data_IF_993858226169
#
_entry.id   IF_993858226169
#
_cell.length_a   1.000
_cell.length_b   1.000
_cell.length_c   1.000
_cell.angle_alpha   90.00
_cell.angle_beta   90.00
_cell.angle_gamma   90.00
#
_symmetry.space_group_name_H-M   'P 1'
#
loop_
_entity.id
_entity.type
_entity.pdbx_description
1 polymer ?
#
# COMPACT_ATOMS: atom_id res chain seq x y z
N UNK A 1 9.17 -15.73 35.44
CA UNK A 1 9.01 -15.71 33.46
C UNK A 1 7.40 -15.23 33.79
N UNK A 2 6.34 -16.45 34.28
CA UNK A 2 4.82 -15.88 34.23
C UNK A 2 4.37 -14.66 34.76
N UNK A 3 5.25 -13.76 35.81
CA UNK A 3 4.57 -12.54 35.92
C UNK A 3 4.74 -11.27 34.92
N UNK A 4 5.56 -11.64 34.22
CA UNK A 4 6.10 -10.47 33.32
C UNK A 4 5.86 -10.89 31.83
N UNK A 5 5.54 -12.14 31.59
CA UNK A 5 4.24 -12.61 30.49
C UNK A 5 3.17 -11.96 31.10
N UNK A 6 2.48 -12.28 31.83
CA UNK A 6 0.92 -11.59 32.21
C UNK A 6 0.84 -10.10 31.91
N UNK A 7 2.23 -9.50 32.54
CA UNK A 7 1.65 -8.00 32.76
C UNK A 7 2.00 -7.66 31.61
N UNK A 8 2.98 -8.25 29.93
CA UNK A 8 2.91 -7.85 29.17
C UNK A 8 1.64 -8.18 28.41
N UNK A 9 1.11 -8.98 28.56
CA UNK A 9 -0.64 -9.23 27.93
C UNK A 9 -1.63 -8.29 28.41
N UNK A 10 -1.60 -7.94 30.05
CA UNK A 10 -2.23 -6.58 30.41
C UNK A 10 -1.98 -5.78 29.72
N UNK A 11 -0.90 -5.23 29.45
CA UNK A 11 -0.61 -4.34 28.88
C UNK A 11 -0.90 -4.11 27.26
N UNK A 12 -0.69 -5.00 26.98
CA UNK A 12 -1.18 -5.08 25.08
C UNK A 12 -2.72 -4.86 25.08
N UNK A 13 -3.72 -5.77 26.04
CA UNK A 13 -5.44 -5.80 26.20
C UNK A 13 -5.39 -4.26 26.19
N UNK A 14 -4.57 -3.53 27.47
CA UNK A 14 -5.32 -2.56 27.34
C UNK A 14 -5.22 -1.26 26.69
N UNK A 15 -3.74 -1.61 25.86
CA UNK A 15 -3.59 -0.57 24.80
C UNK A 15 -4.59 -0.53 23.37
N UNK A 16 -4.81 -2.06 23.31
CA UNK A 16 -5.83 -2.59 22.19
C UNK A 16 -7.04 -1.57 22.35
N UNK A 17 -7.64 -2.16 23.28
CA UNK A 17 -8.67 -1.68 23.93
C UNK A 17 -8.90 0.24 23.62
N UNK A 18 -7.66 0.59 23.92
CA UNK A 18 -7.11 1.98 23.98
C UNK A 18 -7.32 2.40 22.37
N UNK A 19 -6.45 1.85 21.47
CA UNK A 19 -7.05 2.40 20.08
C UNK A 19 -8.30 1.47 19.36
N UNK A 20 -8.64 0.76 20.01
CA UNK A 20 -10.25 0.53 19.43
C UNK A 20 -11.17 1.69 20.09
N UNK A 21 -11.37 2.26 21.06
CA UNK A 21 -11.99 3.66 21.65
C UNK A 21 -11.80 4.73 20.91
N UNK A 22 -10.44 4.98 20.11
CA UNK A 22 -9.76 5.98 19.49
C UNK A 22 -10.50 5.96 18.21
N UNK A 23 -10.68 4.43 17.70
CA UNK A 23 -10.74 4.23 16.44
C UNK A 23 -12.37 4.50 16.26
N UNK A 24 -13.10 3.93 17.24
CA UNK A 24 -14.91 4.29 17.45
C UNK A 24 -15.15 5.24 17.43
N UNK A 25 -14.03 6.37 17.98
CA UNK A 25 -14.42 7.86 17.88
C UNK A 25 -13.99 8.28 16.57
N UNK A 26 -13.42 8.01 16.10
CA UNK A 26 -12.45 8.44 15.16
C UNK A 26 -13.50 8.50 13.77
N UNK A 27 -14.04 6.95 13.68
CA UNK A 27 -14.87 6.49 12.58
C UNK A 27 -16.50 7.18 12.75
N UNK A 28 -16.68 6.92 14.15
CA UNK A 28 -18.23 8.67 14.49
C UNK A 28 -18.07 9.16 14.13
N UNK A 29 -16.79 10.36 14.52
CA UNK A 29 -17.00 11.47 14.37
C UNK A 29 -16.65 11.91 12.31
N UNK A 30 -15.89 11.44 11.68
CA UNK A 30 -15.91 10.47 10.13
C UNK A 30 -17.39 10.65 9.42
N UNK A 31 -18.05 10.05 10.21
CA UNK A 31 -19.62 9.13 9.62
C UNK A 31 -20.59 10.41 9.70
N UNK A 32 -20.16 11.18 11.25
CA UNK A 32 -21.10 12.17 11.37
C UNK A 32 -20.94 13.41 10.22
N UNK A 33 -19.54 14.34 10.35
CA UNK A 33 -19.12 15.13 9.80
C UNK A 33 -18.76 14.98 8.71
N UNK A 34 -18.61 14.02 8.24
CA UNK A 34 -17.42 14.09 6.61
C UNK A 34 -17.89 12.51 5.72
N UNK A 35 -19.25 12.14 6.24
CA UNK A 35 -20.27 11.48 5.55
C UNK A 35 -20.81 12.05 4.44
N UNK A 36 -20.71 11.68 3.29
CA UNK A 36 -21.46 12.74 2.02
C UNK A 36 -20.02 14.41 1.77
N UNK A 37 -19.22 14.08 1.59
CA UNK A 37 -18.71 14.44 -0.08
C UNK A 37 -18.78 14.04 -0.93
N UNK A 38 -20.20 14.37 -2.00
CA UNK A 38 -20.48 13.75 -3.46
C UNK A 38 -18.96 13.84 -3.95
N UNK A 39 -18.32 12.93 -4.62
CA UNK A 39 -16.88 13.38 -5.73
C UNK A 39 -17.63 14.78 -6.28
N UNK A 40 -16.62 15.75 -5.75
CA UNK A 40 -16.28 16.88 -7.18
C UNK A 40 -15.43 16.19 -7.79
N UNK A 41 -15.87 14.82 -8.64
CA UNK A 41 -15.49 13.99 -9.89
C UNK A 41 -15.41 15.20 -11.21
N UNK A 42 -14.28 16.24 -10.58
CA UNK A 42 -13.87 16.71 -11.43
C UNK A 42 -13.20 15.87 -12.42
N UNK A 43 -13.89 15.19 -12.91
CA UNK A 43 -13.31 14.75 -14.54
C UNK A 43 -13.43 15.63 -15.44
N UNK A 44 -12.71 16.70 -14.97
CA UNK A 44 -12.05 17.76 -15.85
C UNK A 44 -11.46 16.40 -16.91
N UNK A 45 -11.32 16.05 -17.78
CA UNK A 45 -10.31 15.87 -18.95
C UNK A 45 -9.61 16.96 -18.93
N UNK A 46 -8.68 17.64 -18.15
CA UNK A 46 -8.08 18.75 -18.51
C UNK A 46 -6.73 17.62 -19.42
N UNK A 47 -6.77 18.01 -20.64
CA UNK A 47 -5.98 17.73 -21.78
C UNK A 47 -4.86 17.57 -21.07
N UNK A 48 -4.35 16.95 -20.69
CA UNK A 48 -2.40 16.64 -20.80
C UNK A 48 -2.00 17.44 -21.70
N UNK A 49 -0.65 17.82 -20.91
CA UNK A 49 0.35 18.36 -22.17
C UNK A 49 1.05 17.31 -23.08
N UNK A 50 1.00 16.27 -22.74
CA UNK A 50 1.47 15.03 -23.34
C UNK A 50 0.38 14.16 -24.00
N UNK A 51 -0.83 14.65 -24.46
CA UNK A 51 -1.93 13.84 -24.77
C UNK A 51 -1.69 14.26 -26.75
N UNK A 52 -1.10 14.87 -27.19
CA UNK A 52 -0.50 14.80 -28.28
C UNK A 52 0.08 14.50 -28.92
N UNK A 53 1.08 13.54 -27.87
CA UNK A 53 1.87 13.24 -28.13
C UNK A 53 1.79 11.30 -28.68
N UNK A 54 2.57 11.16 -29.74
CA UNK A 54 2.96 9.33 -29.62
C UNK A 54 4.08 8.87 -28.70
N UNK A 55 3.98 7.84 -28.89
CA UNK A 55 4.92 6.62 -27.71
C UNK A 55 6.05 6.73 -27.96
N UNK A 56 6.47 6.92 -29.47
CA UNK A 56 7.66 7.60 -29.45
C UNK A 56 8.61 9.02 -29.00
N UNK A 57 7.90 9.75 -29.58
CA UNK A 57 7.98 11.48 -28.83
C UNK A 57 8.09 11.47 -27.32
N UNK A 58 6.94 9.99 -26.58
CA UNK A 58 7.02 10.28 -25.07
C UNK A 58 8.80 9.86 -24.95
N UNK A 59 9.06 8.46 -25.36
CA UNK A 59 10.41 7.61 -25.38
C UNK A 59 11.49 8.56 -25.71
N UNK A 60 11.60 9.25 -26.20
CA UNK A 60 12.53 10.37 -26.99
C UNK A 60 12.37 11.44 -25.87
N UNK A 61 11.45 11.84 -25.13
CA UNK A 61 11.83 13.04 -24.10
C UNK A 61 11.87 12.42 -22.81
N UNK A 62 11.30 11.11 -22.87
CA UNK A 62 12.38 9.73 -21.54
C UNK A 62 13.94 10.10 -21.45
N UNK A 63 14.24 10.16 -22.40
CA UNK A 63 16.15 9.56 -23.11
C UNK A 63 16.37 11.19 -22.44
N UNK A 64 16.05 11.77 -23.26
CA UNK A 64 16.53 13.66 -23.27
C UNK A 64 16.29 13.69 -21.32
N UNK A 65 15.96 13.38 -20.80
CA UNK A 65 15.19 13.68 -19.46
C UNK A 65 16.62 12.95 -18.69
N UNK A 66 16.65 12.01 -19.02
CA UNK A 66 17.85 10.97 -18.68
C UNK A 66 19.34 11.69 -18.63
N UNK A 67 19.70 11.86 -19.62
CA UNK A 67 20.49 12.78 -20.21
C UNK A 67 21.13 13.98 -19.77
N UNK A 68 19.66 14.79 -19.39
CA UNK A 68 19.38 16.06 -18.38
C UNK A 68 19.85 16.12 -16.76
N UNK A 69 20.18 14.89 -16.43
CA UNK A 69 19.40 14.56 -15.09
C UNK A 69 18.97 14.82 -13.95
N UNK A 70 17.40 14.71 -15.08
CA UNK A 70 15.81 15.44 -14.41
C UNK A 70 15.50 13.96 -13.74
N UNK A 71 15.93 13.19 -13.52
CA UNK A 71 15.37 12.21 -11.99
C UNK A 71 15.31 12.86 -10.97
N UNK A 72 14.30 12.35 -10.89
CA UNK A 72 13.60 12.62 -8.98
C UNK A 72 14.87 11.87 -7.86
N UNK A 73 15.63 12.51 -7.27
CA UNK A 73 16.98 12.22 -6.29
C UNK A 73 15.92 10.92 -5.12
N UNK A 74 14.53 11.78 -4.57
CA UNK A 74 13.93 11.26 -3.89
C UNK A 74 13.10 9.45 -4.37
N UNK A 75 13.11 9.37 -5.36
CA UNK A 75 12.17 7.83 -6.29
C UNK A 75 13.70 6.93 -5.92
N UNK A 76 14.78 7.21 -6.10
CA UNK A 76 15.66 6.25 -6.07
C UNK A 76 15.65 5.24 -4.96
N UNK A 77 15.21 4.14 -5.53
CA UNK A 77 15.39 2.89 -4.94
C UNK A 77 16.56 2.40 -3.86
N UNK A 78 16.06 1.36 -2.66
CA UNK A 78 17.42 1.25 -1.99
C UNK A 78 18.67 0.50 -2.62
N UNK A 79 18.60 0.39 -4.29
CA UNK A 79 19.36 -0.49 -4.51
C UNK A 79 20.11 0.48 -5.71
N UNK A 80 19.29 1.69 -6.38
CA UNK A 80 19.81 2.33 -7.22
C UNK A 80 19.46 2.39 -8.73
N UNK A 81 18.42 1.11 -9.02
CA UNK A 81 18.15 0.78 -10.07
C UNK A 81 17.03 1.59 -10.55
N UNK A 82 15.68 2.01 -10.12
CA UNK A 82 14.70 2.73 -10.42
C UNK A 82 14.85 4.25 -10.05
N UNK A 83 14.63 4.63 -10.87
CA UNK A 83 14.70 6.20 -10.66
C UNK A 83 13.55 7.11 -11.94
N UNK A 84 12.23 8.09 -10.86
CA UNK A 84 11.48 8.45 -12.11
C UNK A 84 12.09 9.48 -12.74
N UNK A 85 11.50 9.70 -13.73
CA UNK A 85 11.95 10.95 -14.54
C UNK A 85 11.20 11.98 -14.59
N UNK A 86 11.47 13.38 -14.62
CA UNK A 86 10.19 14.46 -15.43
C UNK A 86 10.87 14.57 -16.66
N UNK A 87 9.77 14.63 -17.60
CA UNK A 87 9.74 14.99 -18.97
C UNK A 87 9.15 16.29 -19.26
N UNK A 88 8.51 16.60 -18.55
CA UNK A 88 7.41 17.94 -18.39
C UNK A 88 7.69 18.31 -16.72
N UNK A 89 7.05 19.82 -16.47
CA UNK A 89 7.02 20.24 -15.11
C UNK A 89 5.87 19.42 -14.82
N UNK A 90 5.40 18.86 -15.30
CA UNK A 90 3.88 17.98 -14.91
C UNK A 90 3.77 16.60 -14.69
N UNK A 91 4.35 16.23 -16.05
CA UNK A 91 4.72 14.33 -16.21
C UNK A 91 5.96 14.13 -15.65
N UNK A 92 5.72 12.95 -14.98
CA UNK A 92 6.87 11.87 -15.09
C UNK A 92 6.77 10.57 -15.77
N UNK A 93 7.58 9.83 -15.91
CA UNK A 93 7.97 8.18 -16.45
C UNK A 93 8.55 7.83 -15.40
N UNK A 94 7.89 6.95 -15.04
CA UNK A 94 8.44 5.63 -14.22
C UNK A 94 8.83 4.39 -14.71
N UNK A 95 9.52 4.14 -15.26
CA UNK A 95 9.97 2.93 -16.24
C UNK A 95 10.24 1.39 -14.82
N UNK A 96 9.48 0.01 -15.45
CA UNK A 96 9.34 -0.62 -14.52
C UNK A 96 10.35 -1.66 -14.12
N UNK A 97 11.98 -1.62 -14.88
CA UNK A 97 12.54 -2.20 -14.82
C UNK A 97 12.40 -4.03 -14.15
N UNK A 98 11.69 -4.92 -15.15
CA UNK A 98 12.14 -6.17 -14.79
C UNK A 98 10.79 -6.56 -13.86
N UNK A 99 9.89 -5.56 -13.61
CA UNK A 99 8.39 -5.63 -12.66
C UNK A 99 7.71 -5.40 -13.46
N UNK A 100 7.75 -5.83 -14.74
CA UNK A 100 6.53 -5.72 -15.84
C UNK A 100 5.55 -7.05 -15.68
N UNK A 101 4.34 -6.24 -14.91
CA UNK A 101 3.21 -7.45 -15.62
C UNK A 101 2.37 -7.29 -16.19
N UNK A 102 1.92 -8.11 -16.56
CA UNK A 102 0.76 -8.26 -17.69
C UNK A 102 -0.73 -9.17 -16.99
N UNK A 103 -1.82 -8.41 -16.57
CA UNK A 103 -2.04 -7.08 -16.99
C UNK A 103 -1.34 -5.90 -15.91
N UNK A 104 -0.78 -4.38 -16.50
CA UNK A 104 -0.08 -3.30 -15.93
C UNK A 104 -1.03 -3.29 -14.50
N UNK A 105 -0.76 -3.96 -13.40
CA UNK A 105 -1.09 -4.27 -11.92
C UNK A 105 -0.66 -2.29 -11.45
N UNK A 106 -0.52 -1.80 -11.70
CA UNK A 106 -0.20 -0.42 -10.82
C UNK A 106 -0.83 0.34 -11.43
N UNK A 107 -0.66 0.66 -12.62
CA UNK A 107 -1.73 1.48 -13.64
C UNK A 107 -3.47 0.92 -13.15
N UNK A 108 -3.87 -0.56 -12.88
CA UNK A 108 -4.74 -0.99 -13.18
C UNK A 108 -5.16 -0.69 -11.69
N UNK A 109 -4.48 -0.47 -10.60
CA UNK A 109 -4.48 -0.40 -9.17
C UNK A 109 -4.95 0.84 -8.65
N UNK A 110 -4.32 2.20 -9.76
CA UNK A 110 -4.50 3.32 -9.42
C UNK A 110 -5.78 3.68 -10.04
N UNK A 111 -6.28 3.70 -11.19
CA UNK A 111 -7.26 3.91 -11.92
C UNK A 111 -8.45 3.10 -11.43
N UNK A 112 -8.36 1.82 -10.63
CA UNK A 112 -9.39 1.32 -9.78
C UNK A 112 -9.39 2.31 -8.63
N UNK A 113 -8.69 2.82 -7.44
CA UNK A 113 -8.17 3.32 -6.86
C UNK A 113 -9.26 4.55 -6.83
N UNK A 114 -8.91 5.22 -7.96
CA UNK A 114 -9.79 6.77 -8.39
C UNK A 114 -11.28 6.84 -8.33
N UNK A 115 -11.14 5.33 -9.12
CA UNK A 115 -12.81 4.93 -9.74
C UNK A 115 -13.47 4.78 -7.94
N UNK A 116 -12.81 4.53 -7.45
CA UNK A 116 -14.12 3.67 -6.20
C UNK A 116 -13.67 5.04 -4.76
N UNK A 117 -13.13 5.27 -4.92
CA UNK A 117 -12.20 6.38 -3.28
C UNK A 117 -12.37 7.72 -3.59
N UNK A 118 -11.97 8.73 -2.81
CA UNK A 118 -11.53 9.74 -2.58
C UNK A 118 -10.16 10.28 -2.70
N UNK A 119 -9.56 9.12 -2.35
CA UNK A 119 -8.09 9.21 -2.72
C UNK A 119 -7.01 9.75 -3.20
N UNK A 120 -6.34 10.60 -2.87
CA UNK A 120 -5.41 11.52 -4.34
C UNK A 120 -4.55 10.34 -4.54
N UNK A 121 -4.43 9.70 -5.66
CA UNK A 121 -3.32 9.18 -6.53
C UNK A 121 -2.75 9.55 -7.69
N UNK A 122 -1.94 9.67 -8.19
CA UNK A 122 -1.34 10.20 -9.30
C UNK A 122 -2.28 9.75 -10.87
N UNK A 123 -2.63 10.87 -11.52
CA UNK A 123 -3.33 9.87 -12.55
C UNK A 123 -2.29 9.41 -13.86
N UNK A 124 -2.38 8.10 -14.15
CA UNK A 124 -1.87 7.61 -15.25
C UNK A 124 -2.15 7.73 -16.24
N UNK A 125 -1.31 8.80 -17.45
CA UNK A 125 -1.71 9.03 -18.42
C UNK A 125 -2.13 8.20 -19.60
N UNK A 126 -0.85 7.23 -19.81
CA UNK A 126 0.07 6.46 -20.50
C UNK A 126 0.40 5.09 -20.07
N UNK A 127 0.54 4.54 -20.74
CA UNK A 127 1.03 3.62 -20.78
C UNK A 127 2.16 3.06 -22.15
N UNK A 128 3.64 3.27 -22.17
CA UNK A 128 4.12 3.32 -22.99
C UNK A 128 5.39 1.35 -23.19
N UNK A 129 4.96 0.67 -24.27
CA UNK A 129 5.81 -0.05 -24.45
C UNK A 129 6.37 0.21 -25.64
N UNK A 130 7.51 0.01 -25.62
CA UNK A 130 9.02 0.15 -27.03
C UNK A 130 9.65 -1.02 -27.43
N UNK A 131 9.61 -1.11 -28.78
CA UNK A 131 10.30 -2.15 -29.45
C UNK A 131 11.45 -2.54 -29.06
N UNK A 132 12.21 -1.47 -28.47
CA UNK A 132 13.75 -1.59 -27.83
C UNK A 132 14.15 -1.94 -26.39
N UNK A 133 12.49 -2.14 -25.75
CA UNK A 133 12.25 -2.83 -24.21
C UNK A 133 10.92 -3.66 -24.23
N UNK A 134 11.18 -4.62 -25.00
CA UNK A 134 9.52 -5.42 -25.33
C UNK A 134 9.43 -5.77 -23.97
N UNK A 135 10.22 -6.01 -22.83
CA UNK A 135 9.37 -6.22 -21.58
C UNK A 135 9.34 -5.59 -20.47
N UNK A 136 9.22 -4.33 -20.85
CA UNK A 136 9.09 -2.96 -19.57
C UNK A 136 7.96 -2.19 -20.46
N UNK A 137 7.58 -1.94 -19.02
CA UNK A 137 6.43 -0.40 -19.10
C UNK A 137 7.12 0.96 -18.62
N UNK A 138 6.51 1.85 -19.25
CA UNK A 138 7.04 3.03 -19.11
C UNK A 138 5.41 3.58 -18.46
N UNK A 139 5.19 4.13 -17.71
CA UNK A 139 4.40 4.79 -16.66
C UNK A 139 4.39 6.15 -17.00
N UNK A 140 3.44 7.00 -17.68
CA UNK A 140 3.78 8.35 -18.09
C UNK A 140 2.63 8.76 -17.01
N UNK A 141 2.69 9.39 -16.45
CA UNK A 141 1.76 9.86 -15.04
C UNK A 141 2.15 11.21 -14.27
N UNK A 142 0.85 12.16 -13.87
CA UNK A 142 1.28 13.35 -13.21
C UNK A 142 2.10 13.34 -12.31
N UNK A 143 3.15 14.40 -12.25
CA UNK A 143 4.00 14.80 -11.09
C UNK A 143 3.08 15.16 -10.05
N UNK A 144 3.57 14.44 -8.80
CA UNK A 144 2.95 14.82 -7.63
C UNK A 144 3.74 16.10 -6.87
N UNK A 145 3.72 17.51 -7.09
CA UNK A 145 4.73 18.02 -6.49
C UNK A 145 4.55 18.24 -4.93
N UNK A 146 5.33 17.19 -3.98
CA UNK A 146 4.92 16.94 -2.33
C UNK A 146 6.61 16.78 -2.31
N UNK A 147 6.69 16.44 -0.88
CA UNK A 147 7.51 15.80 -0.26
C UNK A 147 7.63 14.69 0.26
N UNK A 148 7.90 13.79 0.07
CA UNK A 148 7.29 12.44 1.03
C UNK A 148 7.45 12.33 2.75
N UNK A 149 6.48 11.84 3.23
CA UNK A 149 6.00 12.22 4.40
C UNK A 149 7.62 11.50 5.31
N UNK A 150 8.37 10.64 4.80
CA UNK A 150 9.73 9.97 5.45
C UNK A 150 10.46 11.68 6.09
N UNK A 151 10.02 12.61 5.32
CA UNK A 151 11.30 13.30 5.38
C UNK A 151 10.36 14.51 5.84
N UNK A 152 9.29 14.73 6.02
CA UNK A 152 8.53 15.54 6.63
C UNK A 152 8.00 15.57 8.14
N UNK A 153 8.12 14.03 7.90
CA UNK A 153 7.32 13.53 9.78
C UNK A 153 8.38 13.79 10.62
N UNK A 154 9.68 13.76 10.25
CA UNK A 154 10.50 14.16 11.58
C UNK A 154 10.18 15.67 12.50
N UNK A 155 9.49 16.17 11.43
CA UNK A 155 9.27 18.20 11.43
C UNK A 155 7.88 18.18 11.68
N UNK A 156 6.80 17.01 11.71
CA UNK A 156 5.64 17.82 12.01
C UNK A 156 5.37 17.32 13.72
N UNK A 157 4.34 18.87 13.83
CA UNK A 157 4.23 18.82 15.18
C UNK A 157 3.52 17.72 15.86
N UNK A 158 2.53 17.20 17.15
CA UNK A 158 2.33 15.77 17.10
C UNK A 158 0.48 15.92 16.61
N UNK A 159 0.06 17.23 16.44
CA UNK A 159 -1.33 17.73 15.36
C UNK A 159 -0.93 17.21 14.28
N UNK A 160 0.18 17.76 13.81
CA UNK A 160 0.39 17.09 12.40
C UNK A 160 0.82 15.66 12.15
N UNK A 161 1.61 15.17 12.73
CA UNK A 161 1.29 13.57 12.48
C UNK A 161 -0.50 13.42 12.79
N UNK A 162 -0.80 13.74 13.98
CA UNK A 162 -2.31 13.29 14.07
C UNK A 162 -3.07 13.37 13.19
N UNK A 163 -3.46 14.38 12.03
CA UNK A 163 -3.69 14.63 10.99
C UNK A 163 -3.50 13.39 9.92
N UNK A 164 -2.09 13.15 9.85
CA UNK A 164 -2.27 12.49 8.62
C UNK A 164 -2.85 11.03 8.95
N UNK A 165 -2.24 10.82 10.24
CA UNK A 165 -2.38 9.63 10.90
C UNK A 165 -4.28 9.11 10.49
N UNK A 166 -5.03 10.36 11.14
CA UNK A 166 -6.72 10.28 10.77
C UNK A 166 -6.63 10.60 9.16
N UNK A 167 -6.08 10.69 8.43
CA UNK A 167 -6.44 10.86 7.03
C UNK A 167 -6.16 9.92 6.04
N UNK A 168 -4.64 8.71 6.76
CA UNK A 168 -4.60 7.45 6.22
C UNK A 168 -5.58 6.80 7.04
N UNK A 169 -6.10 6.92 8.59
CA UNK A 169 -7.50 5.96 8.11
C UNK A 169 -8.42 6.09 7.53
N UNK A 170 -8.83 7.42 7.18
CA UNK A 170 -9.78 7.05 6.46
C UNK A 170 -9.54 6.81 5.32
N UNK A 171 -8.50 7.09 4.46
CA UNK A 171 -7.99 6.01 3.12
C UNK A 171 -8.31 4.72 3.26
N UNK A 172 -7.66 4.13 4.82
CA UNK A 172 -7.93 2.45 4.65
C UNK A 172 -9.36 2.34 5.20
N UNK A 173 -10.26 3.29 5.44
CA UNK A 173 -11.57 3.34 5.37
C UNK A 173 -12.42 3.07 4.49
N UNK A 174 -11.93 3.66 3.28
CA UNK A 174 -12.27 3.56 1.86
C UNK A 174 -11.66 2.88 1.13
N UNK A 175 -10.99 2.10 0.89
CA UNK A 175 -10.20 0.63 0.58
C UNK A 175 -11.19 -0.14 1.24
N UNK A 176 -11.34 -0.17 2.23
CA UNK A 176 -12.45 -1.31 2.70
C UNK A 176 -13.66 -1.22 2.46
N UNK A 177 -14.09 -0.38 2.22
CA UNK A 177 -15.95 -0.20 1.75
C UNK A 177 -15.85 -0.35 0.03
N UNK A 178 -14.48 -0.33 -0.48
CA UNK A 178 -14.87 -0.85 -1.79
C UNK A 178 -15.80 -2.38 -1.72
N UNK A 179 -16.78 -2.51 -2.63
CA UNK A 179 -17.22 -3.32 -2.77
C UNK A 179 -17.27 -4.00 -4.47
N UNK A 180 -16.58 -5.29 -4.78
CA UNK A 180 -15.77 -5.68 -5.75
C UNK A 180 -16.44 -6.70 -5.86
N UNK A 181 -16.70 -7.57 -7.23
CA UNK A 181 -16.40 -8.92 -7.44
C UNK A 181 -15.30 -9.56 -7.09
N UNK A 182 -13.51 -8.90 -7.46
CA UNK A 182 -12.51 -9.68 -7.34
C UNK A 182 -12.24 -9.66 -5.62
N UNK A 183 -13.16 -9.26 -4.95
CA UNK A 183 -12.93 -9.44 -3.45
C UNK A 183 -13.29 -11.29 -2.75
N UNK A 184 -13.18 -11.48 -4.30
CA UNK A 184 -13.43 -13.14 -4.00
C UNK A 184 -12.16 -13.79 -4.15
N UNK A 185 -10.95 -13.26 -5.10
CA UNK A 185 -9.92 -13.82 -5.31
C UNK A 185 -8.73 -13.06 -4.85
N UNK A 186 -7.84 -13.74 -4.09
CA UNK A 186 -6.83 -13.24 -3.63
C UNK A 186 -5.98 -12.42 -4.65
N UNK A 187 -5.17 -11.63 -4.29
CA UNK A 187 -4.26 -10.89 -5.21
C UNK A 187 -4.57 -9.77 -5.99
N UNK A 188 -3.60 -9.39 -7.55
CA UNK A 188 -3.38 -8.21 -8.31
C UNK A 188 -4.88 -8.41 -9.30
N UNK A 189 -5.44 -7.40 -8.86
CA UNK A 189 -6.37 -7.00 -10.43
C UNK A 189 -6.27 -8.16 -11.55
N UNK A 190 -7.20 -8.57 -11.78
CA UNK A 190 -7.08 -9.79 -12.91
C UNK A 190 -8.18 -10.58 -12.79
N UNK A 191 -8.53 -11.55 -14.33
CA UNK A 191 -9.70 -11.61 -14.70
C UNK A 191 -9.46 -13.38 -14.14
N UNK A 192 -7.59 -13.51 -13.99
CA UNK A 192 -7.26 -15.05 -13.24
C UNK A 192 -6.64 -15.00 -12.03
N UNK A 193 -6.58 -16.05 -11.04
CA UNK A 193 -5.63 -15.81 -9.87
C UNK A 193 -4.48 -15.37 -10.72
N UNK A 194 -3.63 -14.51 -10.06
CA UNK A 194 -2.22 -13.74 -10.17
C UNK A 194 -1.18 -14.40 -9.10
N UNK A 195 -0.29 -13.93 -9.42
CA UNK A 195 0.63 -14.37 -7.97
C UNK A 195 1.12 -13.00 -7.02
N UNK A 196 1.06 -13.54 -5.65
CA UNK A 196 0.85 -12.83 -4.97
C UNK A 196 1.95 -12.71 -4.46
N UNK A 197 2.09 -10.92 -3.75
CA UNK A 197 3.56 -10.85 -3.66
C UNK A 197 3.61 -9.67 -2.40
N UNK A 198 4.08 -9.30 -1.60
CA UNK A 198 4.24 -8.46 -0.39
C UNK A 198 5.35 -9.05 0.71
N UNK A 199 5.06 -8.27 1.25
CA UNK A 199 6.35 -8.80 2.73
C UNK A 199 6.00 -9.67 3.43
N UNK A 200 4.59 -10.13 3.52
CA UNK A 200 4.38 -11.21 4.43
C UNK A 200 4.32 -12.72 3.85
N UNK A 201 4.50 -12.31 2.11
CA UNK A 201 4.83 -13.43 1.17
C UNK A 201 6.27 -13.72 0.91
N UNK A 202 7.16 -12.71 1.35
CA UNK A 202 8.48 -12.47 1.59
C UNK A 202 9.35 -13.43 2.31
N UNK A 203 10.53 -14.39 1.45
CA UNK A 203 10.89 -15.71 1.59
C UNK A 203 9.98 -16.98 1.15
N UNK A 204 8.87 -16.90 0.88
CA UNK A 204 8.11 -18.25 0.44
C UNK A 204 8.41 -17.78 -1.02
N UNK A 205 7.89 -19.68 -1.67
CA UNK A 205 7.56 -19.93 -3.07
C UNK A 205 6.41 -18.71 -2.94
N UNK A 206 6.51 -18.14 -4.72
CA UNK A 206 5.64 -17.14 -5.44
C UNK A 206 4.49 -18.63 -5.99
N UNK A 207 3.31 -17.91 -5.71
CA UNK A 207 2.14 -18.55 -6.39
C UNK A 207 0.86 -17.94 -6.10
N UNK A 208 -0.16 -18.20 -6.88
CA UNK A 208 -1.89 -17.35 -6.78
C UNK A 208 -2.68 -18.31 -5.84
N UNK A 209 -3.37 -17.73 -5.34
CA UNK A 209 -4.67 -18.75 -4.51
C UNK A 209 -6.09 -18.24 -5.73
N UNK A 210 -6.94 -19.42 -5.71
CA UNK A 210 -8.17 -19.26 -6.09
C UNK A 210 -9.06 -18.82 -5.21
N UNK A 211 -9.17 -18.59 -4.33
CA UNK A 211 -10.02 -18.11 -3.08
C UNK A 211 -9.36 -17.87 -1.88
N UNK A 212 -10.08 -17.34 -1.15
CA UNK A 212 -9.55 -16.96 0.43
C UNK A 212 -9.20 -18.27 1.47
N UNK A 213 -10.09 -19.38 1.08
CA UNK A 213 -9.79 -21.09 1.88
C UNK A 213 -8.70 -21.20 1.23
N UNK A 214 -8.02 -21.32 -0.22
CA UNK A 214 -7.33 -21.76 -0.83
C UNK A 214 -5.76 -20.82 0.17
N UNK A 215 -5.55 -19.59 0.31
CA UNK A 215 -5.27 -18.47 1.11
C UNK A 215 -5.30 -19.05 2.37
N UNK A 216 -5.98 -18.97 3.49
CA UNK A 216 -5.63 -19.42 4.33
C UNK A 216 -4.99 -20.88 4.59
N UNK A 217 -5.43 -21.99 3.94
CA UNK A 217 -4.74 -23.20 3.85
C UNK A 217 -3.58 -23.22 3.86
N UNK A 218 -2.78 -22.49 3.08
CA UNK A 218 -1.43 -22.47 2.60
C UNK A 218 -0.65 -21.87 3.63
N UNK A 219 -1.08 -20.86 3.79
CA UNK A 219 -0.83 -20.17 5.35
C UNK A 219 -0.84 -20.75 6.73
N UNK A 220 -1.82 -21.33 7.00
CA UNK A 220 -2.33 -22.04 8.23
C UNK A 220 -1.34 -23.29 8.34
N UNK A 221 -1.22 -24.34 6.21
CA UNK A 221 -0.08 -25.36 6.60
C UNK A 221 1.23 -24.61 6.85
N UNK A 222 2.03 -23.58 6.27
CA UNK A 222 3.12 -22.98 6.82
C UNK A 222 2.95 -23.38 8.46
N UNK A 223 2.19 -22.24 8.98
CA UNK A 223 2.51 -22.40 10.17
C UNK A 223 2.94 -23.23 10.98
N UNK A 224 1.84 -24.38 10.65
CA UNK A 224 2.34 -25.85 11.37
C UNK A 224 3.24 -26.17 11.14
N UNK A 225 3.90 -26.77 9.86
CA UNK A 225 4.76 -27.01 9.44
C UNK A 225 6.28 -26.00 10.34
N UNK A 226 6.16 -25.00 10.26
CA UNK A 226 7.21 -24.30 11.03
C UNK A 226 7.43 -24.58 12.50
N UNK A 227 6.29 -24.65 13.05
CA UNK A 227 6.26 -25.22 14.66
C UNK A 227 6.50 -26.73 14.46
N UNK A 228 5.90 -27.45 13.68
CA UNK A 228 6.13 -29.00 14.54
C UNK A 228 7.46 -29.66 14.23
N UNK A 229 8.34 -27.97 12.74
CA UNK A 229 9.67 -28.48 13.22
C UNK A 229 10.90 -27.78 14.43
N UNK A 230 10.14 -26.60 14.50
CA UNK A 230 10.52 -26.50 15.93
C UNK A 230 10.19 -27.14 17.44
N UNK A 231 9.39 -28.19 17.53
CA UNK A 231 8.66 -29.12 18.10
C UNK A 231 7.89 -28.14 19.28
N UNK A 232 7.17 -27.03 18.42
CA UNK A 232 6.44 -26.30 19.35
C UNK A 232 5.24 -26.68 19.16
N UNK A 233 3.47 -26.60 19.92
CA UNK A 233 2.28 -26.99 19.94
C UNK A 233 1.89 -26.49 19.00
N UNK A 234 0.72 -26.83 18.44
CA UNK A 234 0.09 -26.51 17.75
C UNK A 234 -0.57 -24.64 17.89
N UNK A 235 -0.30 -23.92 17.08
CA UNK A 235 -0.82 -22.22 17.04
C UNK A 235 -2.59 -22.53 17.91
N UNK A 236 -2.78 -21.84 18.60
CA UNK A 236 -3.98 -21.01 19.12
C UNK A 236 -4.94 -19.98 17.94
N UNK A 237 -4.33 -19.51 17.63
CA UNK A 237 -4.92 -18.06 16.67
C UNK A 237 -4.82 -18.94 15.58
N UNK A 238 -6.15 -17.83 14.60
CA UNK A 238 -6.20 -18.00 13.33
C UNK A 238 -6.60 -16.72 13.04
N UNK A 239 -6.31 -16.08 12.39
CA UNK A 239 -6.68 -14.75 11.78
C UNK A 239 -7.30 -14.81 10.70
N UNK A 240 -7.26 -15.58 10.09
CA UNK A 240 -8.27 -15.88 9.15
C UNK A 240 -9.94 -16.19 9.11
N UNK A 241 -10.07 -16.72 10.65
CA UNK A 241 -11.02 -17.13 11.40
C UNK A 241 -12.62 -16.49 11.02
N UNK A 242 -12.05 -14.73 11.14
CA UNK A 242 -13.03 -13.80 11.24
C UNK A 242 -12.88 -13.03 10.02
N UNK A 243 -12.18 -13.62 8.90
CA UNK A 243 -11.70 -12.66 7.60
C UNK A 243 -13.15 -13.17 6.66
N UNK A 244 -14.56 -12.75 6.42
CA UNK A 244 -15.52 -13.26 6.09
C UNK A 244 -15.22 -12.63 3.93
N UNK A 245 -14.15 -11.86 3.83
CA UNK A 245 -14.17 -11.18 2.89
C UNK A 245 -13.03 -10.34 2.30
N UNK A 246 -12.48 -10.63 1.39
CA UNK A 246 -11.20 -9.53 0.96
C UNK A 246 -11.47 -8.17 0.88
N UNK A 247 -10.24 -7.14 1.32
CA UNK A 247 -10.76 -5.66 0.78
C UNK A 247 -9.48 -5.25 0.13
N UNK A 248 -9.67 -4.28 -0.72
CA UNK A 248 -8.35 -3.29 -1.26
C UNK A 248 -7.48 -3.03 -0.28
N UNK A 249 -5.94 -3.05 -0.39
CA UNK A 249 -5.30 -3.18 -0.16
C UNK A 249 -3.89 -2.61 -0.90
N UNK A 250 -2.82 -1.72 0.01
CA UNK A 250 -1.73 -1.07 -0.63
C UNK A 250 -0.93 -2.01 -0.49
N UNK A 251 -0.54 -2.79 0.30
CA UNK A 251 0.40 -3.75 0.87
C UNK A 251 1.68 -2.96 0.88
N UNK A 252 2.27 -1.96 0.51
CA UNK A 252 3.35 -1.07 0.92
C UNK A 252 3.16 0.59 0.95
N UNK A 253 1.90 0.58 1.96
CA UNK A 253 1.66 2.02 2.71
C UNK A 253 2.96 2.79 3.30
N UNK A 254 3.75 2.63 3.38
CA UNK A 254 5.12 3.13 4.22
C UNK A 254 5.29 4.89 4.21
N UNK A 255 6.12 4.76 4.45
CA UNK A 255 6.31 6.67 4.32
C UNK A 255 6.74 7.28 3.32
N UNK A 256 7.98 6.37 2.45
CA UNK A 256 7.83 6.78 1.43
C UNK A 256 7.08 6.70 0.42
N UNK A 257 5.97 6.04 0.18
CA UNK A 257 4.99 5.65 -0.69
C UNK A 257 4.05 7.03 -0.14
N UNK A 258 4.27 8.09 0.62
CA UNK A 258 2.90 8.93 1.27
C UNK A 258 3.62 10.40 0.77
N UNK A 259 3.23 11.25 0.13
CA UNK A 259 3.70 12.41 -0.34
C UNK A 259 2.65 13.29 0.50
N UNK A 260 3.37 14.45 1.27
CA UNK A 260 2.52 15.66 1.66
C UNK A 260 2.55 16.67 0.00
N UNK A 261 1.64 16.99 -0.31
CA UNK A 261 1.60 17.85 -1.36
C UNK A 261 1.42 18.88 -1.41
N UNK A 262 2.16 20.04 -1.86
CA UNK A 262 1.72 21.42 -1.98
C UNK A 262 0.32 21.92 -2.24
N UNK A 263 -0.59 21.33 -2.09
CA UNK A 263 -1.80 21.17 -2.54
C UNK A 263 -2.65 21.22 -0.89
N UNK A 264 -1.93 20.59 0.14
CA UNK A 264 -2.34 20.33 1.52
C UNK A 264 -2.50 18.80 1.41
N UNK A 265 -2.85 17.65 0.17
CA UNK A 265 -3.61 16.52 0.52
C UNK A 265 -2.02 15.83 0.60
N UNK A 266 -2.44 14.68 1.36
CA UNK A 266 -2.00 13.23 1.32
C UNK A 266 -1.97 12.73 0.31
N UNK A 267 -1.02 12.58 -0.52
CA UNK A 267 -1.14 11.52 -2.04
C UNK A 267 -0.46 10.60 -1.54
N UNK A 268 -0.89 9.06 -1.95
CA UNK A 268 -0.18 8.03 -2.04
C UNK A 268 -0.05 7.08 -3.70
N UNK A 269 0.93 6.83 -3.34
CA UNK A 269 2.35 6.21 -4.64
C UNK A 269 2.17 4.92 -4.62
N UNK A 270 3.03 4.67 -5.43
CA UNK A 270 3.75 3.03 -5.91
C UNK A 270 2.58 1.86 -5.35
N UNK A 271 1.24 1.88 -6.34
CA UNK A 271 0.43 0.89 -5.92
C UNK A 271 0.72 -0.44 -6.46
N UNK A 272 1.63 -0.78 -6.66
CA UNK A 272 2.53 -1.93 -7.80
C UNK A 272 2.37 -3.62 -6.88
N UNK A 273 2.30 -3.48 -5.60
CA UNK A 273 1.57 -4.24 -4.36
C UNK A 273 0.57 -4.28 -3.99
N UNK A 274 -0.56 -3.42 -4.83
CA UNK A 274 -1.83 -2.93 -4.25
C UNK A 274 -2.96 -4.30 -4.91
N UNK A 275 -3.42 -4.74 -3.67
CA UNK A 275 -3.97 -5.88 -4.03
C UNK A 275 -5.57 -6.52 -3.32
N UNK A 276 -6.26 -7.74 -3.37
CA UNK A 276 -7.33 -7.83 -3.10
C UNK A 276 -7.19 -8.75 -1.57
N UNK A 277 -7.08 -8.32 -0.39
CA UNK A 277 -6.60 -9.42 0.87
C UNK A 277 -7.42 -9.07 1.71
N UNK A 278 -7.10 -10.21 2.92
CA UNK A 278 -7.41 -9.78 4.56
C UNK A 278 -7.55 -8.43 4.83
N UNK A 279 -8.16 -7.73 5.51
CA UNK A 279 -7.86 -6.67 6.23
C UNK A 279 -6.59 -6.22 7.04
N UNK A 280 -6.07 -7.28 7.90
CA UNK A 280 -5.25 -7.11 8.40
C UNK A 280 -3.70 -7.56 8.13
N UNK A 281 -3.79 -7.73 6.42
CA UNK A 281 -2.57 -7.79 5.99
C UNK A 281 -1.81 -6.47 5.57
N UNK A 282 -2.71 -5.20 5.56
CA UNK A 282 -2.34 -3.52 5.50
C UNK A 282 -1.20 -3.54 6.77
N UNK A 283 -1.78 -3.69 7.52
CA UNK A 283 -1.00 -3.47 9.25
C UNK A 283 0.09 -4.35 8.87
N UNK A 284 -0.09 -5.73 8.61
CA UNK A 284 1.05 -6.58 8.66
C UNK A 284 2.35 -5.96 7.88
N UNK A 285 1.70 -5.46 6.48
CA UNK A 285 2.35 -4.86 5.54
C UNK A 285 3.25 -3.61 6.31
N UNK A 286 2.41 -2.76 6.48
CA UNK A 286 2.86 -1.58 7.22
C UNK A 286 4.16 -1.42 8.24
N UNK A 287 3.74 -2.41 9.31
CA UNK A 287 4.92 -2.86 10.34
C UNK A 287 6.42 -3.32 9.89
N UNK A 288 5.92 -4.42 9.09
CA UNK A 288 7.47 -4.82 8.64
C UNK A 288 7.97 -3.84 7.67
N UNK A 289 7.08 -2.79 6.77
CA UNK A 289 8.21 -1.90 6.19
C UNK A 289 8.45 -0.94 7.24
N UNK A 290 8.11 -0.62 8.37
CA UNK A 290 8.33 0.31 9.45
C UNK A 290 9.34 -0.52 9.46
N UNK A 291 9.50 -1.75 10.18
CA UNK A 291 10.85 -2.33 10.65
C UNK A 291 12.18 -2.31 9.83
N UNK A 292 11.73 -2.67 8.66
CA UNK A 292 12.72 -2.94 7.35
C UNK A 292 13.66 -1.57 7.30
N UNK A 293 12.46 -0.44 7.22
CA UNK A 293 13.01 0.86 6.59
C UNK A 293 13.33 1.64 8.30
N UNK A 294 13.50 1.32 9.50
CA UNK A 294 13.86 2.20 10.46
C UNK A 294 13.09 3.05 10.82
N UNK A 295 11.77 2.69 10.45
CA UNK A 295 11.25 3.49 10.98
C UNK A 295 10.91 4.02 12.32
N UNK A 296 10.20 5.45 12.30
CA UNK A 296 10.79 5.91 13.71
C UNK A 296 9.23 5.57 14.64
N UNK A 297 9.35 5.62 16.32
CA UNK A 297 8.58 5.19 16.64
C UNK A 297 7.61 5.67 16.77
N UNK A 298 7.68 7.07 16.55
CA UNK A 298 6.18 7.86 16.53
C UNK A 298 5.19 7.70 14.99
N UNK A 299 5.67 6.83 14.51
CA UNK A 299 5.40 6.07 13.22
C UNK A 299 4.76 5.41 13.63
N UNK A 300 4.99 4.39 13.77
CA UNK A 300 5.02 2.65 14.63
C UNK A 300 4.08 2.98 15.23
N UNK A 301 3.63 3.68 16.04
CA UNK A 301 2.36 4.33 17.14
C UNK A 301 1.30 4.48 16.50
N UNK A 302 1.25 5.52 15.36
CA UNK A 302 -0.28 5.10 14.12
C UNK A 302 -0.28 4.15 13.61
N UNK A 303 0.33 3.38 13.23
CA UNK A 303 0.09 1.76 12.58
C UNK A 303 -1.12 1.24 13.02
N UNK A 304 -1.44 0.93 14.29
CA UNK A 304 -2.45 0.28 14.83
C UNK A 304 -3.84 1.07 15.11
N UNK A 305 -3.72 2.84 14.84
CA UNK A 305 -4.71 3.67 14.38
C UNK A 305 -5.35 3.60 13.20
N UNK A 306 -4.12 3.29 12.05
CA UNK A 306 -4.83 3.52 10.50
C UNK A 306 -5.16 2.14 10.39
N UNK A 307 -4.87 1.35 10.63
CA UNK A 307 -5.36 0.29 10.17
C UNK A 307 -5.83 -1.35 10.79
N UNK A 308 -6.14 -0.57 11.98
CA UNK A 308 -6.77 -1.60 13.47
C UNK A 308 -5.37 -2.35 14.08
N UNK A 309 -5.63 -2.40 15.37
CA UNK A 309 -4.68 -2.88 15.94
C UNK A 309 -4.95 -4.99 15.94
N UNK A 310 -4.06 -4.93 15.46
CA UNK A 310 -3.98 -6.48 14.62
C UNK A 310 -2.80 -7.85 15.88
N UNK A 311 -3.58 -7.57 17.34
CA UNK A 311 -2.62 -8.24 17.62
C UNK A 311 -2.88 -10.19 18.07
N UNK A 312 -3.05 -10.78 17.25
CA UNK A 312 -3.79 -12.39 16.93
C UNK A 312 -2.83 -12.28 15.95
N UNK A 313 -2.90 -11.95 14.35
CA UNK A 313 -2.25 -11.97 13.70
C UNK A 313 -0.62 -12.14 13.93
N UNK A 314 -0.42 -10.74 14.13
CA UNK A 314 1.16 -10.43 14.48
C UNK A 314 1.78 -11.99 15.22
N UNK A 315 1.21 -12.03 16.16
CA UNK A 315 1.27 -13.25 17.39
C UNK A 315 1.51 -14.93 16.01
N UNK A 316 0.62 -15.20 15.44
CA UNK A 316 0.70 -15.94 14.75
C UNK A 316 1.77 -16.34 13.51
N UNK A 317 2.02 -14.81 13.21
CA UNK A 317 3.25 -14.28 12.41
C UNK A 317 4.69 -14.48 13.07
N UNK A 318 4.53 -14.45 14.55
CA UNK A 318 6.14 -14.66 14.73
C UNK A 318 6.26 -16.61 15.21
N UNK A 319 4.90 -16.89 15.29
CA UNK A 319 4.91 -18.20 14.89
C UNK A 319 5.40 -18.74 13.69
N UNK A 320 5.53 -17.89 12.60
CA UNK A 320 5.76 -18.43 11.07
C UNK A 320 6.95 -18.28 10.99
N UNK A 321 8.32 -17.26 11.52
CA UNK A 321 9.24 -17.08 11.16
C UNK A 321 10.34 -17.88 12.09
#
# INVERSE_FOLDING_TARGET
MAPIEAYRRLKEISLTIAYRLLIYLADFLEDIFWARRPKDLRLVEETSEVDHWDDETIWERYCEAIEAERGLPESIDGLGYIQIHKITDNVVVKRTLGRTFDPPREALAMEFVRKHTSIPVPLVLRIVQTEKSEDEHFYVMDFVDGQQLRHVWPKLSIWGKLRVAWTLRSYIRQLRRINSTLSSVPGPLGDKPQICIGYIFEGKKRTSFPDLAALSAWFNAYVRCSRSRAGLPPTKYDPFHDCKRMVMTHMDLNMRNILVGKDGRIWIIDWDWSEFYPEWFEYVSMFSAANNNSGSKSWMRCIPFITDPCVEPMRWLEDFN
#
